data_IF_719125350176
#
_entry.id   IF_719125350176
#
_cell.length_a   1.000
_cell.length_b   1.000
_cell.length_c   1.000
_cell.angle_alpha   90.00
_cell.angle_beta   90.00
_cell.angle_gamma   90.00
#
_symmetry.space_group_name_H-M   'P 1'
#
loop_
_entity.id
_entity.type
_entity.pdbx_description
1 polymer ?
#
# COMPACT_ATOMS: atom_id res chain seq x y z
N UNK A 1 17.63 16.89 24.69
CA UNK A 1 16.96 17.00 23.00
C UNK A 1 18.15 16.49 22.11
N UNK A 2 17.96 15.67 21.68
CA UNK A 2 19.45 15.05 20.58
C UNK A 2 19.23 16.29 19.45
N UNK A 3 20.71 17.25 19.20
CA UNK A 3 20.67 18.41 18.25
C UNK A 3 20.07 17.62 16.09
N UNK A 4 19.65 18.33 15.16
CA UNK A 4 19.62 18.27 14.41
C UNK A 4 20.85 17.02 13.69
N UNK A 5 19.90 15.80 13.44
CA UNK A 5 20.99 14.52 12.39
C UNK A 5 20.96 15.18 10.95
N UNK A 6 22.21 15.42 10.95
CA UNK A 6 23.12 16.24 9.61
C UNK A 6 23.24 15.03 8.64
N UNK A 7 22.77 15.01 7.34
CA UNK A 7 23.16 14.35 6.41
C UNK A 7 24.82 14.20 6.43
N UNK A 8 25.34 13.20 7.06
CA UNK A 8 26.67 12.50 7.00
C UNK A 8 27.10 12.11 5.64
N UNK A 9 26.63 11.06 4.69
CA UNK A 9 26.89 10.61 3.60
C UNK A 9 25.81 10.11 2.61
N UNK A 10 25.38 9.88 1.16
CA UNK A 10 24.74 10.09 0.50
C UNK A 10 25.10 9.04 -0.68
N UNK A 11 24.69 7.95 -1.18
CA UNK A 11 25.12 7.51 -2.18
C UNK A 11 23.81 6.86 -2.34
N UNK A 12 23.92 7.03 -4.36
CA UNK A 12 23.48 6.41 -5.16
C UNK A 12 23.74 5.49 -5.76
N UNK A 13 22.94 3.66 -5.64
CA UNK A 13 23.60 2.60 -5.78
C UNK A 13 22.98 2.21 -7.03
N UNK A 14 23.56 1.92 -8.04
CA UNK A 14 22.47 1.24 -9.17
C UNK A 14 22.51 -0.19 -8.83
N UNK A 15 21.59 -1.13 -7.89
CA UNK A 15 21.55 -2.43 -6.92
C UNK A 15 21.09 -3.27 -8.50
N UNK A 16 21.91 -4.33 -8.71
CA UNK A 16 21.33 -5.34 -9.52
C UNK A 16 21.69 -6.10 -8.78
N UNK A 17 20.99 -7.43 -7.43
CA UNK A 17 20.94 -8.57 -6.86
C UNK A 17 21.54 -8.59 -5.22
N UNK A 18 22.17 -8.94 -4.80
CA UNK A 18 22.41 -9.51 -3.01
C UNK A 18 23.49 -8.57 -2.90
N UNK A 19 24.59 -7.45 -3.37
CA UNK A 19 26.07 -7.70 -3.36
C UNK A 19 25.72 -6.70 -2.07
N UNK A 20 26.88 -6.56 -1.22
CA UNK A 20 26.62 -5.19 -0.30
C UNK A 20 26.99 -4.17 -0.44
N UNK A 21 26.38 -3.51 -0.31
CA UNK A 21 26.92 -1.93 -0.39
C UNK A 21 27.80 -1.35 0.60
N UNK A 22 28.64 -0.63 0.36
CA UNK A 22 29.49 -0.01 1.39
C UNK A 22 29.43 1.08 1.19
N UNK A 23 29.45 2.12 2.55
CA UNK A 23 28.87 3.18 3.13
C UNK A 23 30.56 3.99 3.54
N UNK A 24 30.57 5.28 3.75
CA UNK A 24 31.00 5.89 5.03
C UNK A 24 31.05 6.67 6.20
N UNK A 25 31.24 6.57 7.41
CA UNK A 25 30.31 7.86 7.95
C UNK A 25 31.42 7.98 9.17
N UNK A 26 31.15 9.51 9.92
CA UNK A 26 32.01 10.15 10.76
C UNK A 26 31.58 9.14 12.35
N UNK A 27 32.11 9.37 13.13
CA UNK A 27 32.48 8.52 14.44
C UNK A 27 30.89 9.20 15.33
N UNK A 28 30.34 8.21 15.70
CA UNK A 28 29.31 8.36 16.42
C UNK A 28 27.87 7.55 16.27
N UNK A 29 26.83 8.26 16.76
CA UNK A 29 25.76 7.54 17.03
C UNK A 29 24.89 8.27 15.25
N UNK A 30 24.60 7.03 14.44
CA UNK A 30 23.95 7.15 13.27
C UNK A 30 22.68 6.85 12.79
N UNK A 31 22.27 7.41 11.76
CA UNK A 31 21.36 6.87 11.15
C UNK A 31 20.77 6.39 10.15
N UNK A 32 20.90 5.34 9.58
CA UNK A 32 21.28 4.99 8.12
C UNK A 32 19.70 4.38 7.62
N UNK A 33 19.89 5.21 6.61
CA UNK A 33 18.11 5.21 5.99
C UNK A 33 18.44 4.43 4.48
N UNK A 34 17.55 3.25 3.91
CA UNK A 34 17.65 2.92 2.61
C UNK A 34 16.34 3.29 2.23
N UNK A 35 16.40 3.45 0.97
CA UNK A 35 15.56 3.63 -0.37
C UNK A 35 15.50 3.35 -1.73
N UNK A 36 14.44 2.28 -1.86
CA UNK A 36 14.31 1.64 -3.38
C UNK A 36 12.84 2.07 -4.16
N UNK A 37 13.20 1.92 -5.20
CA UNK A 37 11.69 1.87 -6.12
C UNK A 37 11.48 3.43 -6.56
N UNK A 38 12.62 4.12 -6.29
CA UNK A 38 12.37 5.28 -6.30
C UNK A 38 12.28 5.82 -8.18
N UNK A 39 11.37 6.41 -8.72
CA UNK A 39 11.13 6.86 -9.85
C UNK A 39 11.18 8.17 -10.42
N UNK A 40 12.02 9.09 -9.10
CA UNK A 40 12.32 10.57 -8.95
C UNK A 40 13.22 10.48 -9.46
N UNK A 41 13.62 11.51 -9.88
CA UNK A 41 14.92 12.55 -10.45
C UNK A 41 16.22 12.81 -9.53
N UNK A 42 17.41 12.71 -9.76
CA UNK A 42 18.28 12.90 -9.24
C UNK A 42 18.07 14.28 -8.11
N UNK A 43 17.85 15.18 -8.79
CA UNK A 43 17.61 16.78 -8.48
C UNK A 43 16.40 16.91 -7.39
N UNK A 44 15.79 15.87 -7.21
CA UNK A 44 14.83 15.80 -6.15
C UNK A 44 15.26 15.57 -4.68
N UNK A 45 16.56 15.01 -4.79
CA UNK A 45 17.17 14.46 -3.57
C UNK A 45 18.86 15.56 -3.21
N UNK A 46 18.69 16.69 -4.34
CA UNK A 46 19.81 17.50 -4.09
C UNK A 46 19.74 18.38 -2.53
N UNK A 47 18.88 18.86 -2.05
CA UNK A 47 17.88 19.58 -1.42
C UNK A 47 18.01 18.82 0.01
N UNK A 48 18.27 17.51 0.44
CA UNK A 48 18.19 16.44 1.52
C UNK A 48 19.34 17.08 2.08
N UNK A 49 19.20 17.53 3.67
CA UNK A 49 20.54 18.02 3.88
C UNK A 49 21.03 17.55 5.35
N UNK A 50 19.85 16.94 6.06
CA UNK A 50 19.22 16.24 7.14
C UNK A 50 18.63 15.38 7.23
N UNK A 51 18.11 14.42 8.56
CA UNK A 51 16.94 13.57 8.33
C UNK A 51 15.95 13.86 8.50
N UNK A 52 15.87 15.43 9.09
CA UNK A 52 14.66 16.17 9.24
C UNK A 52 14.03 16.58 7.32
N UNK A 53 15.02 16.77 6.49
CA UNK A 53 14.71 16.81 5.37
C UNK A 53 14.33 15.53 4.73
N UNK A 54 15.21 14.89 4.61
CA UNK A 54 14.27 13.19 4.57
C UNK A 54 13.13 12.90 4.65
N UNK A 55 12.72 12.98 5.93
CA UNK A 55 10.96 12.87 6.60
C UNK A 55 10.39 13.57 6.07
N UNK A 56 10.22 14.80 5.20
CA UNK A 56 9.62 15.74 4.92
C UNK A 56 9.32 15.58 2.92
N UNK A 57 10.11 14.63 2.75
CA UNK A 57 10.27 13.93 1.28
C UNK A 57 8.70 13.03 1.34
N UNK A 58 7.57 13.41 0.05
CA UNK A 58 6.55 13.23 -0.33
C UNK A 58 6.45 12.22 -1.30
N UNK A 59 5.58 11.05 -1.23
CA UNK A 59 5.90 10.35 -1.99
C UNK A 59 4.09 9.91 -2.75
N UNK A 60 4.04 9.37 -3.94
CA UNK A 60 2.86 9.48 -4.37
C UNK A 60 2.98 8.41 -5.14
N UNK A 61 1.37 7.77 -5.06
CA UNK A 61 0.95 6.95 -6.23
C UNK A 61 1.05 7.39 -7.35
N UNK A 62 1.52 8.16 -7.93
CA UNK A 62 1.52 8.93 -9.22
C UNK A 62 3.44 8.46 -9.18
N UNK A 63 4.13 8.14 -8.97
CA UNK A 63 5.09 7.64 -8.52
C UNK A 63 6.02 6.35 -8.25
N UNK A 64 4.90 5.60 -8.34
CA UNK A 64 4.81 4.35 -7.08
C UNK A 64 4.67 3.15 -8.79
N UNK A 65 4.89 2.11 -8.30
CA UNK A 65 4.41 0.86 -9.07
C UNK A 65 3.95 -0.54 -8.17
N UNK A 66 3.14 -1.10 -8.21
CA UNK A 66 2.78 -2.36 -7.37
C UNK A 66 4.33 -3.78 -8.36
N UNK A 67 4.49 -3.32 -9.09
CA UNK A 67 5.43 -4.19 -9.38
C UNK A 67 6.87 -4.05 -9.16
N UNK A 68 7.13 -2.73 -8.94
CA UNK A 68 8.46 -2.08 -8.21
C UNK A 68 8.08 -1.02 -7.06
N UNK A 69 7.51 -1.37 -5.44
CA UNK A 69 7.32 -0.34 -4.96
C UNK A 69 7.88 0.61 -4.60
N UNK A 70 7.92 1.20 -4.12
CA UNK A 70 8.70 2.07 -3.03
C UNK A 70 9.27 1.28 -1.76
N UNK A 71 9.68 1.07 -1.48
CA UNK A 71 10.63 0.54 -0.22
C UNK A 71 11.36 1.29 0.34
N UNK A 72 11.26 1.37 1.78
CA UNK A 72 11.61 2.21 3.05
C UNK A 72 12.38 1.22 4.24
N UNK A 73 13.87 1.31 4.55
CA UNK A 73 13.94 0.70 5.50
C UNK A 73 14.58 1.72 6.46
N UNK A 74 14.92 1.93 7.86
CA UNK A 74 15.74 2.41 8.95
C UNK A 74 16.02 1.87 10.10
N UNK A 75 17.77 1.91 10.60
CA UNK A 75 18.30 1.56 11.38
C UNK A 75 19.41 2.67 12.48
N UNK A 76 19.13 2.54 13.34
CA UNK A 76 19.77 3.40 14.21
C UNK A 76 20.99 2.55 14.94
N UNK A 77 22.11 3.07 14.37
CA UNK A 77 23.77 2.49 14.91
C UNK A 77 24.20 3.37 15.87
N UNK A 78 24.39 2.85 17.32
CA UNK A 78 24.67 3.66 18.60
C UNK A 78 26.28 3.81 18.71
N UNK A 79 26.86 2.93 18.04
CA UNK A 79 28.53 3.01 17.96
C UNK A 79 29.00 2.44 16.97
N UNK A 80 29.54 2.59 15.95
CA UNK A 80 30.49 1.86 14.49
C UNK A 80 31.48 1.29 14.69
N UNK A 81 31.40 0.46 15.57
CA UNK A 81 32.47 -0.55 15.16
C UNK A 81 31.71 -1.24 13.50
N UNK A 82 32.94 -1.53 12.84
CA UNK A 82 32.82 -2.04 11.41
C UNK A 82 32.26 -3.01 10.69
N UNK A 83 30.63 -3.43 11.98
CA UNK A 83 29.77 -4.38 11.71
C UNK A 83 28.72 -4.21 10.58
N UNK A 84 28.97 -5.01 10.02
CA UNK A 84 27.59 -5.29 8.77
C UNK A 84 26.30 -4.69 8.99
N UNK A 85 25.46 -4.38 8.98
CA UNK A 85 24.30 -3.99 9.01
C UNK A 85 23.00 -4.43 7.96
N UNK A 86 22.31 -4.98 8.45
CA UNK A 86 21.33 -5.77 7.77
C UNK A 86 20.46 -4.84 7.62
N UNK A 87 19.79 -4.01 6.16
CA UNK A 87 18.39 -3.96 6.14
C UNK A 87 17.35 -4.33 5.32
N UNK A 88 15.99 -4.93 6.13
CA UNK A 88 15.18 -5.17 5.22
C UNK A 88 14.37 -4.36 4.56
N UNK A 89 14.31 -4.41 3.58
CA UNK A 89 13.38 -3.09 2.43
C UNK A 89 11.92 -3.69 2.52
N UNK A 90 11.23 -3.43 3.08
CA UNK A 90 9.43 -3.94 2.88
C UNK A 90 8.88 -2.79 1.78
N UNK A 91 8.07 -2.97 1.21
CA UNK A 91 6.75 -2.13 0.27
C UNK A 91 6.42 -1.40 1.35
N UNK A 92 6.42 -0.36 0.83
CA UNK A 92 5.13 1.09 1.43
C UNK A 92 4.21 0.98 1.12
N UNK A 93 3.68 0.10 0.22
CA UNK A 93 2.13 0.03 -0.36
C UNK A 93 1.58 -1.11 0.42
N UNK A 94 0.81 -1.60 0.69
CA UNK A 94 -0.16 -2.74 0.88
C UNK A 94 -1.12 -3.50 -0.16
N UNK A 95 -1.24 -4.68 -0.19
CA UNK A 95 -1.84 -5.35 -1.00
C UNK A 95 -3.36 -6.03 -0.76
N UNK A 96 -4.14 -5.44 -1.62
CA UNK A 96 -5.51 -6.12 -1.28
C UNK A 96 -5.89 -7.14 -2.32
N UNK A 97 -6.13 -8.41 -1.87
CA UNK A 97 -6.54 -9.13 -2.83
C UNK A 97 -8.22 -9.97 -2.76
N UNK A 98 -8.74 -9.12 -3.53
CA UNK A 98 -10.56 -10.39 -4.12
C UNK A 98 -10.36 -11.81 -4.33
N UNK A 99 -10.24 -12.78 -3.33
CA UNK A 99 -9.89 -14.19 -3.74
C UNK A 99 -11.09 -14.71 -4.26
N UNK A 100 -12.17 -14.37 -3.73
CA UNK A 100 -13.73 -14.93 -4.00
C UNK A 100 -14.33 -13.81 -3.92
N UNK A 101 -16.03 -14.20 -4.98
CA UNK A 101 -16.78 -13.36 -4.91
C UNK A 101 -18.04 -14.35 -5.35
N UNK A 102 -19.19 -14.04 -4.54
CA UNK A 102 -20.47 -15.03 -4.52
C UNK A 102 -21.39 -13.92 -4.58
N UNK A 103 -22.92 -14.37 -4.49
CA UNK A 103 -24.14 -14.00 -4.45
C UNK A 103 -25.22 -14.32 -3.88
N UNK A 104 -25.81 -14.92 -2.94
CA UNK A 104 -26.52 -15.65 -2.65
C UNK A 104 -27.77 -14.60 -1.68
N UNK A 105 -28.57 -14.24 -3.03
CA UNK A 105 -29.97 -13.54 -2.01
C UNK A 105 -31.11 -14.17 -1.71
N UNK A 106 -30.35 -15.56 -1.22
CA UNK A 106 -31.50 -16.65 -0.46
C UNK A 106 -32.60 -16.03 0.34
N UNK A 107 -34.06 -16.75 0.07
CA UNK A 107 -34.74 -15.97 0.97
C UNK A 107 -35.39 -14.35 0.75
N UNK A 108 -35.11 -13.97 -0.06
CA UNK A 108 -35.14 -12.35 -0.63
C UNK A 108 -36.24 -12.22 -1.70
N UNK A 109 -37.00 -11.56 -2.12
CA UNK A 109 -37.99 -10.91 -2.96
C UNK A 109 -37.31 -11.44 -4.27
N UNK A 110 -35.89 -10.91 -4.32
CA UNK A 110 -34.76 -10.92 -5.98
C UNK A 110 -33.95 -12.37 -5.37
N UNK A 111 -34.52 -13.32 -4.73
CA UNK A 111 -33.69 -14.85 -4.88
C UNK A 111 -33.49 -15.26 -6.65
N UNK A 112 -32.53 -15.19 -7.10
CA UNK A 112 -31.69 -15.95 -8.21
C UNK A 112 -31.57 -14.65 -9.10
N UNK A 113 -31.69 -13.38 -9.06
CA UNK A 113 -31.15 -12.50 -9.16
C UNK A 113 -29.79 -12.48 -9.45
N UNK A 114 -28.67 -12.55 -10.29
CA UNK A 114 -27.37 -12.00 -9.81
C UNK A 114 -26.97 -10.66 -9.63
N UNK A 115 -26.17 -10.82 -9.36
CA UNK A 115 -25.53 -9.54 -8.63
C UNK A 115 -24.10 -8.97 -9.94
N UNK A 116 -24.87 -7.68 -10.52
CA UNK A 116 -24.62 -7.60 -11.88
C UNK A 116 -22.97 -6.51 -11.67
N UNK A 117 -22.07 -6.65 -11.30
CA UNK A 117 -20.66 -6.36 -10.79
C UNK A 117 -20.20 -5.28 -11.78
N UNK A 118 -20.28 -4.24 -11.77
CA UNK A 118 -20.04 -2.83 -12.89
C UNK A 118 -18.43 -2.63 -12.52
N UNK A 119 -18.28 -2.54 -11.70
CA UNK A 119 -16.60 -1.70 -11.17
C UNK A 119 -16.61 -2.24 -9.38
N UNK A 120 -15.32 -2.29 -9.42
CA UNK A 120 -14.20 -2.35 -7.81
C UNK A 120 -13.44 -1.28 -8.05
N UNK A 121 -13.11 -0.71 -6.40
CA UNK A 121 -12.32 0.31 -6.48
C UNK A 121 -12.25 0.45 -4.66
N UNK A 122 -11.00 1.03 -4.60
CA UNK A 122 -10.57 1.15 -2.99
C UNK A 122 -11.22 2.61 -3.04
N UNK A 123 -11.62 2.45 -2.10
CA UNK A 123 -12.19 4.25 -1.53
C UNK A 123 -11.22 4.82 -0.36
N UNK A 124 -10.65 5.90 -0.23
CA UNK A 124 -10.16 6.32 1.07
C UNK A 124 -8.36 6.01 0.62
N UNK A 125 -7.86 5.99 -0.50
CA UNK A 125 -7.16 5.38 -1.60
C UNK A 125 -5.94 6.47 -0.79
N UNK A 126 -4.61 6.46 0.29
CA UNK A 126 -3.72 7.40 0.41
C UNK A 126 -3.00 7.62 -0.74
N UNK A 127 -2.87 8.92 -1.20
CA UNK A 127 -2.55 8.89 -2.41
C UNK A 127 -1.11 9.81 -2.41
N UNK A 128 -0.88 9.97 -1.38
CA UNK A 128 0.34 10.97 -0.72
C UNK A 128 0.76 10.76 0.70
N UNK A 129 2.15 10.19 0.61
CA UNK A 129 2.60 9.71 2.50
C UNK A 129 3.92 10.21 2.81
N UNK A 130 4.32 10.50 3.74
CA UNK A 130 5.33 10.80 4.44
C UNK A 130 6.28 9.79 5.05
N UNK A 131 6.85 8.48 4.01
CA UNK A 131 7.05 7.21 4.74
C UNK A 131 8.17 7.12 6.08
N UNK A 132 9.12 8.47 6.25
CA UNK A 132 9.95 8.36 7.63
C UNK A 132 9.02 9.52 8.68
N UNK A 133 9.96 9.18 9.30
CA UNK A 133 9.85 10.08 10.72
C UNK A 133 8.70 9.69 11.49
N UNK A 134 7.92 9.04 11.59
CA UNK A 134 6.78 8.52 12.30
C UNK A 134 6.40 6.90 12.72
N UNK A 135 6.56 7.08 14.14
CA UNK A 135 6.31 5.62 15.22
C UNK A 135 5.37 4.31 14.84
N UNK A 136 4.57 5.08 14.08
CA UNK A 136 3.64 4.43 13.87
C UNK A 136 2.93 4.02 12.00
N UNK A 137 3.99 4.30 10.94
CA UNK A 137 4.47 4.38 9.93
C UNK A 137 3.86 5.26 9.28
N UNK A 138 3.57 5.28 7.74
CA UNK A 138 3.81 6.01 6.88
C UNK A 138 2.68 7.12 6.75
N UNK A 139 2.63 8.48 7.15
CA UNK A 139 1.93 9.66 7.42
C UNK A 139 1.17 9.99 6.21
N UNK A 140 -0.24 9.76 6.13
CA UNK A 140 -1.22 9.77 5.02
C UNK A 140 -1.24 11.57 4.98
N UNK A 141 -0.87 12.42 3.63
CA UNK A 141 -1.34 13.28 3.26
C UNK A 141 -2.52 13.62 2.39
N UNK A 142 -2.93 12.89 1.48
CA UNK A 142 -3.93 13.12 0.75
C UNK A 142 -4.63 11.53 0.60
N UNK A 143 -6.31 11.58 -0.12
CA UNK A 143 -6.94 10.58 -0.43
C UNK A 143 -7.10 10.94 -1.56
N UNK A 144 -7.51 9.72 -2.42
CA UNK A 144 -8.20 9.50 -3.83
C UNK A 144 -9.61 8.92 -3.03
N UNK A 145 -10.54 9.23 -4.29
CA UNK A 145 -11.90 8.19 -4.16
C UNK A 145 -12.90 8.66 -2.57
N UNK A 146 -13.25 9.51 -1.93
CA UNK A 146 -13.46 10.10 -0.66
C UNK A 146 -14.93 10.06 -1.32
N UNK A 147 -15.73 8.47 -1.11
CA UNK A 147 -16.59 8.64 -1.44
C UNK A 147 -16.99 7.70 -2.51
N UNK A 148 -17.02 8.64 -3.79
CA UNK A 148 -17.42 8.04 -5.67
C UNK A 148 -16.10 7.78 -5.75
N UNK A 149 -15.77 7.08 -7.13
CA UNK A 149 -14.77 7.14 -7.15
C UNK A 149 -14.33 8.03 -8.52
N UNK A 150 -13.53 8.84 -8.14
CA UNK A 150 -12.99 10.09 -8.92
C UNK A 150 -12.13 8.94 -10.01
N UNK A 151 -12.93 8.61 -11.16
CA UNK A 151 -12.06 8.24 -12.34
C UNK A 151 -11.13 9.34 -13.21
N UNK A 152 -11.49 10.61 -13.00
CA UNK A 152 -11.01 11.04 -13.48
C UNK A 152 -9.01 11.63 -12.91
N UNK A 153 -9.31 11.70 -11.70
CA UNK A 153 -7.88 11.44 -10.92
C UNK A 153 -7.35 10.47 -11.04
N UNK A 154 -8.29 9.18 -10.59
CA UNK A 154 -7.55 7.64 -11.00
C UNK A 154 -6.89 7.66 -11.92
N UNK A 155 -7.52 7.86 -13.18
CA UNK A 155 -6.86 7.70 -14.68
C UNK A 155 -5.71 8.43 -14.87
N UNK A 156 -5.02 9.64 -14.39
CA UNK A 156 -4.25 10.45 -14.10
C UNK A 156 -3.13 9.57 -13.76
N UNK A 157 -2.95 8.33 -12.84
CA UNK A 157 -1.91 7.19 -12.29
C UNK A 157 -1.32 6.79 -13.27
N UNK A 158 0.04 6.38 -13.30
CA UNK A 158 0.41 5.52 -14.56
C UNK A 158 0.14 4.13 -13.99
N UNK A 159 -0.68 3.36 -13.54
CA UNK A 159 -1.32 2.72 -12.78
C UNK A 159 -2.98 2.42 -12.07
N UNK A 160 -3.84 3.27 -13.17
CA UNK A 160 -5.11 3.18 -12.05
C UNK A 160 -5.54 2.03 -11.81
N UNK A 161 -5.49 0.70 -12.45
CA UNK A 161 -6.00 -0.80 -11.80
C UNK A 161 -5.59 -0.91 -10.64
N UNK A 162 -4.55 0.05 -9.50
CA UNK A 162 -3.84 0.22 -8.15
C UNK A 162 -5.48 0.08 -7.50
N UNK A 163 -5.92 1.49 -7.90
CA UNK A 163 -7.45 1.77 -7.28
C UNK A 163 -8.80 1.41 -7.48
N UNK A 164 -8.60 1.37 -9.00
CA UNK A 164 -10.16 1.04 -9.88
C UNK A 164 -9.98 0.04 -10.79
N UNK A 165 -10.74 -0.74 -10.76
CA UNK A 165 -11.19 -1.83 -11.70
C UNK A 165 -12.64 -2.09 -12.83
N UNK A 166 -12.30 -2.69 -13.76
CA UNK A 166 -13.45 -3.14 -14.38
C UNK A 166 -14.23 -4.28 -13.17
N UNK A 167 -15.51 -4.28 -13.01
CA UNK A 167 -16.42 -5.32 -12.37
C UNK A 167 -16.22 -6.76 -13.11
N UNK A 168 -16.32 -7.67 -12.25
CA UNK A 168 -16.76 -9.63 -12.77
C UNK A 168 -17.58 -9.71 -13.11
N UNK A 169 -18.82 -8.65 -13.94
CA UNK A 169 -19.86 -9.40 -14.48
C UNK A 169 -20.86 -9.85 -13.50
N UNK A 170 -22.01 -10.90 -13.82
CA UNK A 170 -22.99 -11.27 -13.21
C UNK A 170 -22.03 -12.45 -12.11
N UNK A 171 -22.39 -11.97 -11.29
CA UNK A 171 -22.04 -12.43 -10.03
C UNK A 171 -23.12 -13.66 -9.16
N UNK A 172 -23.32 -14.93 -9.67
CA UNK A 172 -24.70 -15.73 -8.85
C UNK A 172 -23.78 -15.95 -7.11
N UNK A 173 -24.93 -17.46 -6.91
CA UNK A 173 -24.63 -18.16 -6.34
C UNK A 173 -23.35 -18.78 -5.92
N UNK A 174 -22.77 -19.28 -7.74
CA UNK A 174 -21.19 -20.10 -7.50
C UNK A 174 -20.32 -19.15 -7.28
N UNK A 175 -19.36 -19.59 -6.29
CA UNK A 175 -18.51 -18.80 -5.76
C UNK A 175 -17.48 -18.60 -6.97
N UNK A 176 -16.82 -17.31 -7.72
CA UNK A 176 -16.36 -17.28 -8.61
C UNK A 176 -14.80 -16.82 -8.24
N UNK A 177 -13.71 -16.78 -8.83
CA UNK A 177 -12.38 -16.41 -8.07
C UNK A 177 -11.27 -15.35 -9.21
N UNK A 178 -11.77 -14.16 -8.88
CA UNK A 178 -11.45 -13.06 -9.80
C UNK A 178 -9.88 -12.54 -9.82
N UNK A 179 -9.70 -13.16 -9.13
CA UNK A 179 -8.13 -12.84 -8.93
C UNK A 179 -7.65 -11.47 -8.65
N UNK A 180 -8.43 -10.42 -8.77
CA UNK A 180 -7.72 -8.93 -8.47
C UNK A 180 -7.27 -8.41 -7.29
N UNK A 181 -6.47 -7.49 -7.60
CA UNK A 181 -5.05 -7.02 -6.97
C UNK A 181 -5.34 -5.63 -7.01
N UNK A 182 -5.14 -5.01 -6.00
CA UNK A 182 -5.11 -3.57 -5.57
C UNK A 182 -4.53 -2.90 -4.43
N UNK A 183 -3.68 -2.00 -4.90
CA UNK A 183 -2.28 -1.22 -4.18
C UNK A 183 -2.55 0.45 -3.63
N UNK A 184 -2.38 0.53 -2.43
CA UNK A 184 -2.38 1.91 -2.22
C UNK A 184 -1.27 2.16 -0.88
N UNK A 185 -1.11 3.49 -0.25
CA UNK A 185 -0.51 3.70 0.92
C UNK A 185 -1.23 2.98 2.07
N UNK A 186 -1.20 2.69 3.59
CA UNK A 186 -2.10 2.22 4.40
C UNK A 186 -2.62 3.07 5.10
N UNK A 187 -3.80 2.93 5.45
CA UNK A 187 -4.66 3.94 6.18
C UNK A 187 -6.11 3.19 7.12
N UNK A 188 -6.39 3.79 7.65
CA UNK A 188 -7.61 3.02 8.74
C UNK A 188 -8.94 3.56 8.21
N UNK A 189 -8.61 3.92 7.02
CA UNK A 189 -10.23 4.30 6.62
C UNK A 189 -10.05 3.38 5.06
N UNK A 190 -9.02 2.71 4.50
CA UNK A 190 -9.23 2.46 3.68
C UNK A 190 -10.51 1.19 3.61
N UNK A 191 -11.25 1.39 2.54
CA UNK A 191 -12.31 0.27 1.88
C UNK A 191 -12.65 -0.16 0.57
N UNK A 192 -12.71 -1.84 0.51
CA UNK A 192 -12.61 -2.51 -0.81
C UNK A 192 -14.53 -1.92 -1.41
N UNK A 193 -14.58 -1.78 -2.62
CA UNK A 193 -16.23 -1.63 -2.80
C UNK A 193 -16.57 -1.79 -4.04
N UNK A 194 -17.35 -3.10 -3.71
CA UNK A 194 -17.93 -3.21 -5.22
C UNK A 194 -19.06 -2.70 -6.01
N UNK A 195 -19.19 -1.78 -7.02
CA UNK A 195 -20.77 -1.55 -7.49
C UNK A 195 -20.94 -1.99 -8.63
N UNK A 196 -22.34 -1.84 -8.00
CA UNK A 196 -23.17 -2.73 -9.61
C UNK A 196 -24.71 -2.59 -9.51
N UNK A 197 -25.20 -3.65 -9.90
CA UNK A 197 -26.93 -3.71 -10.24
C UNK A 197 -27.31 -4.82 -9.20
N UNK A 198 -28.37 -4.83 -9.06
CA UNK A 198 -29.38 -6.03 -8.86
C UNK A 198 -30.52 -6.39 -9.16
N UNK A 199 -30.78 -6.62 -10.81
CA UNK A 199 -31.88 -6.17 -11.22
C UNK A 199 -31.84 -5.03 -11.99
N UNK A 200 -32.68 -3.76 -11.37
CA UNK A 200 -32.36 -2.71 -12.52
C UNK A 200 -32.03 -1.52 -11.21
N UNK A 201 -32.19 -2.12 -9.80
CA UNK A 201 -31.01 -1.31 -8.86
C UNK A 201 -29.62 -0.89 -8.93
N UNK A 202 -29.06 0.32 -8.92
CA UNK A 202 -27.59 0.06 -8.32
C UNK A 202 -27.22 0.26 -7.11
N UNK A 203 -26.50 -0.44 -6.76
CA UNK A 203 -26.57 -0.51 -5.50
C UNK A 203 -24.39 -0.91 -4.86
N UNK A 204 -23.90 -0.42 -4.00
CA UNK A 204 -23.04 -0.60 -3.79
C UNK A 204 -22.59 -1.54 -2.18
N UNK A 205 -21.47 -2.23 -2.13
CA UNK A 205 -21.00 -2.92 -1.02
C UNK A 205 -19.72 -2.27 -0.70
N UNK A 206 -19.89 -1.32 0.50
CA UNK A 206 -18.70 -0.75 0.54
C UNK A 206 -18.14 -2.18 1.89
N UNK A 207 -16.78 -2.20 1.39
CA UNK A 207 -15.77 -3.18 3.13
C UNK A 207 -15.05 -2.34 3.32
N UNK A 208 -15.23 -2.47 4.44
CA UNK A 208 -14.21 -1.90 5.60
C UNK A 208 -12.70 -2.64 5.21
N UNK A 209 -11.45 -2.17 5.15
CA UNK A 209 -10.79 -2.81 5.57
C UNK A 209 -10.08 -3.02 7.00
N UNK A 210 -9.60 -3.95 7.64
CA UNK A 210 -8.63 -3.88 8.32
C UNK A 210 -7.85 -2.43 8.56
N UNK A 211 -6.89 -2.58 9.54
CA UNK A 211 -5.69 -1.35 9.71
C UNK A 211 -4.66 -2.17 8.79
N UNK A 212 -4.43 -2.32 8.25
CA UNK A 212 -3.16 -2.65 7.11
C UNK A 212 -1.76 -1.72 7.15
N UNK A 213 -0.76 -2.42 7.51
CA UNK A 213 0.67 -2.20 7.19
C UNK A 213 1.55 -2.24 6.25
N UNK A 214 2.25 -1.43 6.49
CA UNK A 214 3.01 -1.37 4.65
C UNK A 214 4.02 -2.80 4.85
N UNK A 215 3.89 -3.64 3.50
CA UNK A 215 4.24 -4.64 3.39
C UNK A 215 3.45 -5.77 3.54
N UNK A 216 2.10 -5.51 3.90
CA UNK A 216 1.23 -6.89 4.17
C UNK A 216 0.28 -6.64 2.98
N UNK A 217 -0.27 -7.67 2.91
CA UNK A 217 -1.49 -8.09 2.02
C UNK A 217 -2.55 -8.72 2.79
N UNK A 218 -3.90 -7.61 2.34
CA UNK A 218 -5.12 -8.41 2.98
C UNK A 218 -6.10 -9.23 1.99
N UNK A 219 -6.68 -10.66 2.16
CA UNK A 219 -6.91 -11.40 1.02
C UNK A 219 -8.26 -11.51 1.47
N UNK A 220 -9.27 -11.52 0.65
CA UNK A 220 -11.05 -11.52 0.75
C UNK A 220 -11.74 -12.27 -0.12
N UNK A 221 -12.60 -12.86 1.15
CA UNK A 221 -13.54 -13.85 0.44
C UNK A 221 -15.08 -13.41 0.51
N UNK A 222 -15.60 -12.54 -0.47
CA UNK A 222 -16.95 -12.29 -0.01
C UNK A 222 -18.32 -12.96 -0.15
N UNK A 223 -18.97 -12.78 0.18
CA UNK A 223 -20.73 -13.16 -0.28
C UNK A 223 -21.38 -12.16 0.19
N UNK A 224 -22.22 -11.83 -1.17
CA UNK A 224 -23.20 -10.79 -0.80
C UNK A 224 -24.91 -11.51 -0.68
N UNK A 225 -25.40 -11.40 0.20
CA UNK A 225 -26.47 -12.10 0.78
C UNK A 225 -28.23 -11.35 1.18
N UNK A 226 -27.76 -9.81 0.54
CA UNK A 226 -28.32 -9.07 0.25
C UNK A 226 -28.16 -7.55 -0.30
N UNK A 227 -29.68 -6.89 -0.81
CA UNK A 227 -29.25 -5.38 -1.41
C UNK A 227 -28.01 -4.83 -0.72
N UNK A 228 -27.41 -4.43 -1.57
CA UNK A 228 -26.23 -3.38 -0.81
C UNK A 228 -26.88 -1.48 -0.85
N UNK A 229 -25.69 -1.06 -0.55
CA UNK A 229 -26.64 0.53 0.34
C UNK A 229 -27.22 1.08 -1.54
N UNK A 230 -27.40 2.40 -1.37
CA UNK A 230 -27.58 3.24 -2.91
C UNK A 230 -26.35 4.20 -2.76
N UNK A 231 -25.38 4.41 -2.23
CA UNK A 231 -24.34 5.24 -1.91
C UNK A 231 -23.00 4.59 -1.41
N UNK A 232 -22.29 4.48 -1.74
CA UNK A 232 -20.74 3.99 -1.26
C UNK A 232 -20.29 4.27 0.02
N UNK A 233 -20.99 5.08 0.60
CA UNK A 233 -20.68 5.91 1.88
C UNK A 233 -21.32 5.77 3.31
N UNK A 234 -22.32 5.00 2.68
CA UNK A 234 -23.26 4.49 3.65
C UNK A 234 -22.80 2.94 3.98
N UNK A 235 -22.32 2.29 4.74
CA UNK A 235 -22.42 1.23 5.15
C UNK A 235 -23.78 0.01 4.80
N UNK A 236 -23.28 -1.60 4.49
CA UNK A 236 -24.54 -2.26 4.15
C UNK A 236 -25.66 -2.21 5.33
N UNK A 237 -26.51 -2.87 5.54
CA UNK A 237 -27.18 -3.45 6.97
C UNK A 237 -26.55 -4.89 7.09
N UNK A 238 -26.49 -4.82 8.33
CA UNK A 238 -25.80 -6.03 9.05
C UNK A 238 -26.45 -7.19 8.00
N UNK A 239 -25.67 -8.18 8.07
CA UNK A 239 -26.32 -9.46 7.34
C UNK A 239 -26.21 -9.24 5.72
N UNK A 240 -25.86 -7.98 5.24
CA UNK A 240 -26.33 -8.06 3.60
C UNK A 240 -24.74 -8.40 2.75
N UNK A 241 -23.75 -8.46 3.53
CA UNK A 241 -22.66 -8.78 3.05
C UNK A 241 -22.30 -9.72 4.08
N UNK A 242 -20.87 -11.11 3.90
CA UNK A 242 -20.27 -12.11 5.12
C UNK A 242 -18.70 -11.87 3.89
N UNK A 243 -17.82 -11.14 4.72
CA UNK A 243 -16.68 -11.31 4.57
C UNK A 243 -15.32 -12.14 5.43
N UNK A 244 -14.88 -12.86 4.86
CA UNK A 244 -13.74 -13.21 5.36
C UNK A 244 -12.21 -12.90 5.15
N UNK A 245 -11.85 -12.68 6.13
CA UNK A 245 -10.28 -11.61 5.85
C UNK A 245 -9.16 -12.32 6.35
N UNK A 246 -8.45 -12.73 5.23
CA UNK A 246 -6.63 -12.84 6.31
C UNK A 246 -5.92 -12.16 5.82
N UNK A 247 -4.67 -11.41 6.50
CA UNK A 247 -3.76 -10.63 6.78
C UNK A 247 -2.27 -11.76 6.69
N UNK A 248 -1.67 -11.00 5.81
CA UNK A 248 -0.79 -11.98 5.48
C UNK A 248 1.04 -10.54 5.24
N UNK A 249 2.31 -11.37 5.33
CA UNK A 249 3.03 -10.40 5.22
C UNK A 249 3.58 -10.45 3.39
N UNK A 250 3.26 -9.22 2.43
CA UNK A 250 3.65 -9.21 1.67
C UNK A 250 5.19 -9.53 1.31
N UNK A 251 5.29 -11.23 1.15
CA UNK A 251 6.26 -11.87 0.60
C UNK A 251 6.83 -11.25 -0.84
N UNK A 252 7.91 -10.34 -1.03
CA UNK A 252 8.82 -10.65 -1.76
C UNK A 252 10.23 -10.90 -1.12
N UNK A 253 10.79 -12.00 -1.42
CA UNK A 253 12.16 -12.89 -1.05
C UNK A 253 13.46 -10.97 -1.51
N UNK A 254 14.47 -11.14 -1.09
CA UNK A 254 14.60 -11.94 0.03
C UNK A 254 15.54 -11.02 0.96
N UNK A 255 16.19 -10.63 2.36
CA UNK A 255 16.52 -9.68 3.20
C UNK A 255 18.09 -9.22 2.28
N UNK A 256 18.91 -8.04 2.60
CA UNK A 256 19.64 -7.38 2.17
C UNK A 256 20.79 -7.46 3.53
N UNK A 257 21.77 -7.55 2.88
CA UNK A 257 22.59 -7.08 3.77
C UNK A 257 23.84 -6.06 3.23
N UNK A 258 24.28 -5.18 4.15
CA UNK A 258 25.32 -3.77 4.12
C UNK A 258 26.57 -4.26 4.88
N UNK A 259 27.37 -3.96 4.59
CA UNK A 259 28.75 -4.40 4.83
C UNK A 259 29.58 -2.90 4.83
N UNK A 260 30.20 -2.24 5.59
CA UNK A 260 30.88 -1.16 6.54
C UNK A 260 32.10 -1.42 5.78
N UNK A 261 33.26 -1.31 5.21
CA UNK A 261 34.70 -1.42 5.49
C UNK A 261 35.27 -0.74 6.47
N UNK A 262 36.03 -1.64 7.34
CA UNK A 262 37.20 -0.93 8.60
C UNK A 262 38.33 -0.50 8.14
N UNK A 263 38.80 0.91 8.36
CA UNK A 263 39.87 1.18 8.01
C UNK A 263 40.61 0.87 9.61
N UNK A 264 42.25 0.00 9.19
CA UNK A 264 43.16 -0.16 10.15
C UNK A 264 43.91 1.46 10.01
N UNK A 265 43.90 1.74 10.88
CA UNK A 265 44.87 2.97 11.60
C UNK A 265 46.38 2.39 11.41
N UNK A 266 47.19 2.85 10.07
CA UNK A 266 48.61 2.72 10.25
C UNK A 266 49.13 3.88 9.54
#
# INVERSE_FOLDING_TARGET
MAGPCRLDSYQKVPVVGTAPVYGISTRGPRRLVAVSGLRTAREDWMEIRTYGDLCKKRFSLADDAPTAPLMVSEAVLEDAAAQPVSLSLKPMLVRIRLRSLSADFGARPYAGTPFFNSSIFLGYAVQECLPLGSADGPRPLSWLNTGLPDSLAVMQLPFPEMLLQDGVGAVGKTRIFPGREFYCYPSDELRLTLAGRVGEDVCYYPVPLPGLRAGETCELDITLQRMGSPDPDIPVQPGAILVETQTVPWVREEPRTFEFPSYDES
#
